data_IF_327164322325
#
_entry.id   IF_327164322325
#
_cell.length_a   1.000
_cell.length_b   1.000
_cell.length_c   1.000
_cell.angle_alpha   90.00
_cell.angle_beta   90.00
_cell.angle_gamma   90.00
#
_symmetry.space_group_name_H-M   'P 1'
#
loop_
_entity.id
_entity.type
_entity.pdbx_description
1 polymer ?
#
# COMPACT_ATOMS: atom_id res chain seq x y z
N UNK A 1 12.77 32.54 -19.87
CA UNK A 1 11.85 31.60 -19.91
C UNK A 1 12.08 30.69 -18.65
N UNK A 2 11.79 30.74 -17.66
CA UNK A 2 12.08 29.55 -16.43
C UNK A 2 10.57 28.83 -16.52
N UNK A 3 11.00 27.18 -16.89
CA UNK A 3 10.13 26.53 -16.32
C UNK A 3 9.97 26.31 -15.33
N UNK A 4 8.82 26.68 -14.91
CA UNK A 4 8.20 26.29 -13.46
C UNK A 4 8.02 24.56 -12.89
N UNK A 5 9.02 24.13 -13.19
CA UNK A 5 9.52 22.48 -12.24
C UNK A 5 9.28 23.04 -10.81
N UNK A 6 8.02 22.31 -10.49
CA UNK A 6 7.98 22.57 -9.06
C UNK A 6 9.27 21.65 -8.60
N UNK A 7 9.93 21.27 -8.02
CA UNK A 7 10.91 20.23 -7.56
C UNK A 7 10.27 19.41 -6.72
N UNK A 8 10.30 17.58 -7.16
CA UNK A 8 9.99 16.84 -6.43
C UNK A 8 9.78 17.11 -4.90
N UNK A 9 9.04 16.92 -3.60
CA UNK A 9 9.28 17.04 -2.73
C UNK A 9 10.22 16.71 -1.74
N UNK A 10 11.05 15.97 -2.15
CA UNK A 10 12.39 15.43 -1.95
C UNK A 10 13.47 15.06 -2.66
N UNK A 11 14.96 15.50 -2.13
CA UNK A 11 15.95 15.37 -3.03
C UNK A 11 16.91 15.02 -2.44
N UNK A 12 17.26 13.34 -2.76
CA UNK A 12 18.51 12.75 -2.34
C UNK A 12 20.10 13.19 -2.28
N UNK A 13 20.41 14.17 -2.93
CA UNK A 13 21.28 15.39 -2.53
C UNK A 13 21.60 16.06 -1.97
N UNK A 14 19.95 16.56 -1.15
CA UNK A 14 20.06 17.75 -0.92
C UNK A 14 19.31 17.79 0.55
N UNK A 15 18.81 16.47 0.81
CA UNK A 15 18.22 16.30 1.97
C UNK A 15 19.04 16.26 3.53
N UNK A 16 18.58 16.58 4.52
CA UNK A 16 19.67 16.29 5.49
C UNK A 16 19.26 14.70 6.53
N UNK A 17 20.60 14.45 6.44
CA UNK A 17 20.63 12.64 7.18
C UNK A 17 21.43 13.12 8.72
N UNK A 18 20.59 12.58 9.49
CA UNK A 18 20.36 12.98 10.72
C UNK A 18 20.89 11.34 11.67
N UNK A 19 21.86 11.03 11.92
CA UNK A 19 22.28 9.86 12.63
C UNK A 19 22.17 9.64 14.06
N UNK A 20 21.79 9.06 14.52
CA UNK A 20 21.52 8.56 15.81
C UNK A 20 21.60 6.79 16.00
N UNK A 21 22.71 6.33 15.99
CA UNK A 21 23.04 4.98 15.94
C UNK A 21 23.64 4.76 17.27
N UNK A 22 23.55 3.57 17.80
CA UNK A 22 23.82 3.36 19.33
C UNK A 22 23.86 1.84 19.23
N UNK A 23 25.17 1.16 20.02
CA UNK A 23 25.43 -0.09 19.72
C UNK A 23 23.95 -1.08 20.06
N UNK A 24 24.03 -1.92 19.93
CA UNK A 24 23.21 -2.89 20.58
C UNK A 24 23.43 -3.22 21.87
N UNK A 25 22.44 -3.42 23.24
CA UNK A 25 22.11 -3.05 24.44
C UNK A 25 22.92 -4.89 24.50
N UNK A 26 23.97 -4.87 25.27
CA UNK A 26 24.77 -5.95 25.41
C UNK A 26 24.03 -6.90 26.27
N UNK A 27 23.06 -6.81 27.24
CA UNK A 27 22.03 -7.40 28.32
C UNK A 27 21.22 -8.59 26.83
N UNK A 28 20.88 -7.71 25.35
CA UNK A 28 20.20 -8.47 24.81
C UNK A 28 20.97 -9.69 23.95
N UNK A 29 21.75 -8.56 23.48
CA UNK A 29 23.07 -9.41 22.93
C UNK A 29 23.39 -11.04 23.51
N UNK A 30 23.90 -10.52 24.93
CA UNK A 30 23.89 -12.00 26.14
C UNK A 30 22.93 -13.14 26.08
N UNK A 31 21.52 -12.45 25.89
CA UNK A 31 20.41 -13.12 26.12
C UNK A 31 20.11 -13.99 24.62
N UNK A 32 20.54 -13.70 23.70
CA UNK A 32 20.01 -13.89 22.00
C UNK A 32 20.83 -14.66 21.56
N UNK A 33 22.19 -14.22 21.20
CA UNK A 33 23.19 -14.59 20.38
C UNK A 33 24.88 -14.97 21.07
N UNK A 34 25.11 -14.30 22.29
CA UNK A 34 26.79 -14.26 22.05
C UNK A 34 26.93 -15.76 22.90
N UNK A 35 28.21 -15.99 22.84
CA UNK A 35 28.63 -17.77 22.92
C UNK A 35 27.76 -18.60 22.34
N UNK A 36 26.74 -18.69 21.75
CA UNK A 36 25.60 -19.73 21.13
C UNK A 36 26.14 -19.76 19.54
N UNK A 37 26.29 -20.94 19.09
CA UNK A 37 26.26 -21.77 17.87
C UNK A 37 24.81 -21.14 17.26
N UNK A 38 24.96 -21.49 15.31
CA UNK A 38 24.08 -20.29 15.02
C UNK A 38 22.39 -21.03 15.01
N UNK A 39 22.74 -22.21 15.56
CA UNK A 39 21.32 -23.39 15.57
C UNK A 39 21.07 -22.78 17.07
N UNK A 40 21.55 -22.62 17.78
CA UNK A 40 20.59 -22.23 19.01
C UNK A 40 20.48 -20.62 19.59
N UNK A 41 20.57 -20.12 18.59
CA UNK A 41 20.36 -18.52 18.67
C UNK A 41 18.77 -18.12 19.27
N UNK A 42 18.60 -17.32 20.43
CA UNK A 42 17.24 -17.11 20.53
C UNK A 42 16.55 -15.99 20.20
N UNK A 43 14.82 -16.34 20.13
CA UNK A 43 14.08 -14.95 19.63
C UNK A 43 15.06 -13.74 20.22
N UNK A 44 14.92 -12.66 19.51
CA UNK A 44 15.46 -11.37 19.44
C UNK A 44 14.48 -10.22 19.93
N UNK A 45 12.90 -10.93 20.26
CA UNK A 45 11.97 -10.45 21.24
C UNK A 45 11.13 -11.34 21.12
N UNK A 46 10.02 -11.36 22.49
CA UNK A 46 8.82 -11.70 22.33
C UNK A 46 8.15 -11.62 21.27
N UNK A 47 7.45 -12.15 20.55
CA UNK A 47 6.27 -12.29 19.78
C UNK A 47 5.18 -13.12 19.18
N UNK A 48 4.44 -13.00 18.41
CA UNK A 48 3.37 -13.75 17.68
C UNK A 48 3.44 -13.52 16.13
N UNK A 49 3.68 -14.65 15.41
CA UNK A 49 4.17 -14.52 13.78
C UNK A 49 2.68 -15.65 13.35
N UNK A 50 2.41 -14.78 12.54
CA UNK A 50 1.02 -15.44 11.71
C UNK A 50 1.50 -15.67 10.07
N UNK A 51 1.77 -17.06 9.95
CA UNK A 51 1.63 -17.25 7.96
C UNK A 51 -0.23 -17.22 7.50
N UNK A 52 0.14 -16.65 6.67
CA UNK A 52 -1.02 -17.16 5.55
C UNK A 52 -1.05 -17.28 3.88
N UNK A 53 -1.59 -17.83 3.48
CA UNK A 53 -1.82 -18.21 2.04
C UNK A 53 -3.48 -18.82 1.43
N UNK A 54 -3.64 -18.74 0.34
CA UNK A 54 -4.79 -18.39 -0.12
C UNK A 54 -3.91 -19.31 -1.31
N UNK A 55 -5.17 -20.53 -2.20
CA UNK A 55 -5.15 -20.75 -3.13
C UNK A 55 -6.05 -19.74 -4.93
N UNK A 56 -6.38 -18.87 -4.36
CA UNK A 56 -7.12 -17.55 -5.05
C UNK A 56 -6.18 -17.03 -6.10
N UNK A 57 -5.16 -17.09 -5.68
CA UNK A 57 -3.75 -16.89 -7.12
C UNK A 57 -2.47 -17.62 -7.06
N UNK A 58 -1.83 -17.68 -8.26
CA UNK A 58 -0.71 -18.66 -7.83
C UNK A 58 0.41 -18.67 -7.24
N UNK A 59 0.58 -17.27 -6.98
CA UNK A 59 1.48 -16.69 -6.13
C UNK A 59 0.97 -16.78 -4.21
N UNK A 60 -0.32 -17.57 -4.11
CA UNK A 60 -0.50 -17.74 -2.79
C UNK A 60 -1.18 -16.97 -1.93
N UNK A 61 -1.37 -15.63 -2.55
CA UNK A 61 -1.42 -14.72 -1.98
C UNK A 61 -3.08 -13.67 -2.17
N UNK A 62 -3.49 -13.07 -1.38
CA UNK A 62 -5.17 -12.25 -1.68
C UNK A 62 -4.77 -11.63 -2.93
N UNK A 63 -5.18 -11.63 -4.10
CA UNK A 63 -6.01 -10.97 -5.10
C UNK A 63 -6.31 -9.75 -5.08
N UNK A 64 -6.25 -8.91 -4.03
CA UNK A 64 -6.97 -7.73 -3.57
C UNK A 64 -5.39 -7.00 -3.24
N UNK A 65 -4.72 -7.55 -2.42
CA UNK A 65 -3.54 -7.03 -2.08
C UNK A 65 -2.18 -7.21 -3.60
N UNK A 66 -2.50 -7.87 -4.12
CA UNK A 66 -1.80 -8.29 -5.13
C UNK A 66 -1.82 -7.49 -6.21
N UNK A 67 -3.28 -7.40 -6.41
CA UNK A 67 -3.69 -6.09 -7.39
C UNK A 67 -3.16 -5.06 -7.47
N UNK A 68 -3.34 -4.59 -6.07
CA UNK A 68 -3.22 -3.51 -5.63
C UNK A 68 -0.87 -2.66 -5.48
N UNK A 69 -0.58 -3.51 -5.47
CA UNK A 69 0.84 -3.61 -5.40
C UNK A 69 1.43 -3.53 -6.46
N UNK A 70 0.78 -4.39 -7.84
CA UNK A 70 0.69 -4.89 -9.18
C UNK A 70 0.46 -3.66 -9.69
N UNK A 71 -0.42 -2.99 -9.40
CA UNK A 71 -0.68 -1.22 -9.92
C UNK A 71 0.43 0.20 -9.50
N UNK A 72 0.56 -0.25 -8.19
CA UNK A 72 1.98 0.55 -7.71
C UNK A 72 3.25 0.57 -8.99
N UNK A 73 3.41 -0.84 -8.61
CA UNK A 73 4.67 -1.44 -9.50
C UNK A 73 4.45 -1.05 -11.29
N UNK A 74 3.29 -1.16 -11.87
CA UNK A 74 2.84 -0.37 -13.10
C UNK A 74 3.06 1.24 -13.44
N UNK A 75 2.67 2.00 -12.15
CA UNK A 75 2.68 3.59 -12.48
C UNK A 75 4.46 4.09 -12.16
N UNK A 76 4.96 3.02 -11.27
CA UNK A 76 6.35 3.22 -11.29
C UNK A 76 7.25 3.08 -12.25
N UNK A 77 6.70 1.99 -13.32
CA UNK A 77 7.44 1.52 -14.46
C UNK A 77 6.97 2.68 -15.44
N UNK A 78 5.97 2.98 -15.24
CA UNK A 78 5.21 3.97 -16.48
C UNK A 78 6.09 5.37 -16.34
N UNK A 79 6.38 5.84 -15.07
CA UNK A 79 7.00 7.27 -14.44
C UNK A 79 8.42 6.71 -15.17
N UNK A 80 9.28 5.53 -15.29
CA UNK A 80 10.63 5.44 -15.26
C UNK A 80 10.86 5.10 -17.10
N UNK A 81 10.41 5.10 -17.41
CA UNK A 81 9.84 4.57 -18.68
C UNK A 81 9.89 5.97 -19.84
N UNK A 82 9.39 6.80 -18.97
CA UNK A 82 9.25 8.11 -19.57
C UNK A 82 7.41 8.16 -20.38
N UNK A 83 7.04 6.66 -20.39
CA UNK A 83 5.52 6.93 -20.86
C UNK A 83 4.47 7.82 -20.31
N UNK A 84 4.83 7.87 -18.67
CA UNK A 84 4.23 8.89 -18.43
C UNK A 84 5.08 9.65 -17.39
N UNK A 85 5.41 10.84 -17.36
CA UNK A 85 6.31 11.64 -16.70
C UNK A 85 6.22 12.30 -16.14
N UNK A 86 4.58 12.89 -15.96
CA UNK A 86 3.91 13.10 -15.03
C UNK A 86 3.62 12.86 -13.71
N UNK A 87 4.24 11.42 -13.50
CA UNK A 87 4.05 10.62 -12.66
C UNK A 87 5.23 10.83 -11.69
N UNK A 88 4.85 11.01 -10.46
CA UNK A 88 5.30 11.27 -9.52
C UNK A 88 5.77 10.42 -8.64
N UNK A 89 6.78 10.25 -7.46
CA UNK A 89 6.99 9.09 -6.60
C UNK A 89 5.81 8.11 -5.83
N UNK A 90 5.17 9.20 -5.11
CA UNK A 90 4.21 8.84 -3.58
C UNK A 90 3.14 8.85 -4.65
N UNK A 91 2.43 7.20 -4.48
CA UNK A 91 1.51 7.25 -4.99
C UNK A 91 0.28 5.75 -3.72
N UNK A 92 -0.65 5.94 -3.71
CA UNK A 92 -1.28 4.80 -3.39
C UNK A 92 -2.65 4.51 -3.92
N UNK A 93 -2.83 3.04 -3.96
CA UNK A 93 -4.16 1.98 -4.57
C UNK A 93 -4.99 1.41 -3.91
N UNK A 94 -5.49 1.35 -3.87
CA UNK A 94 -6.74 0.41 -3.45
C UNK A 94 -7.90 -0.25 -4.34
N UNK A 95 -7.92 -1.73 -3.72
CA UNK A 95 -8.37 -2.81 -4.52
C UNK A 95 -9.93 -3.75 -3.90
N UNK A 96 -10.89 -2.83 -3.95
CA UNK A 96 -12.38 -3.78 -3.45
C UNK A 96 -12.58 -4.69 -4.36
N UNK A 97 -12.54 -6.25 -4.15
CA UNK A 97 -13.03 -7.62 -4.76
C UNK A 97 -14.32 -7.99 -4.32
N UNK A 98 -14.82 -8.52 -4.82
CA UNK A 98 -16.48 -9.31 -4.48
C UNK A 98 -15.60 -10.72 -4.94
N UNK A 99 -16.14 -11.83 -3.97
CA UNK A 99 -15.76 -12.88 -3.36
C UNK A 99 -16.97 -13.33 -3.42
N UNK A 100 -16.73 -15.09 -3.67
CA UNK A 100 -17.83 -16.10 -3.20
C UNK A 100 -17.11 -17.01 -2.54
N UNK A 101 -17.93 -17.35 -1.01
CA UNK A 101 -17.31 -18.66 -0.61
C UNK A 101 -17.85 -20.00 -0.80
N UNK A 102 -16.83 -20.65 -0.82
CA UNK A 102 -16.62 -21.90 -1.58
C UNK A 102 -16.12 -22.97 -0.61
N UNK A 103 -17.16 -23.42 0.60
CA UNK A 103 -16.66 -24.04 1.35
C UNK A 103 -15.48 -24.04 2.61
N UNK A 104 -14.94 -22.52 2.51
CA UNK A 104 -14.02 -22.26 3.42
C UNK A 104 -12.97 -21.50 2.57
N UNK A 105 -12.98 -21.81 1.54
CA UNK A 105 -12.01 -20.78 0.05
C UNK A 105 -12.75 -19.88 -0.26
N UNK A 106 -12.22 -18.58 -0.84
CA UNK A 106 -12.52 -17.88 -1.00
C UNK A 106 -12.16 -17.75 -2.95
N UNK A 107 -13.17 -17.11 -3.78
CA UNK A 107 -13.22 -17.30 -4.62
C UNK A 107 -13.56 -15.74 -5.65
N UNK A 108 -12.24 -14.97 -5.84
CA UNK A 108 -12.82 -13.73 -6.35
C UNK A 108 -13.39 -13.51 -7.64
N UNK A 109 -14.69 -12.89 -7.82
CA UNK A 109 -15.78 -13.09 -8.48
C UNK A 109 -15.50 -11.97 -9.63
N UNK A 110 -14.87 -10.47 -9.16
CA UNK A 110 -14.94 -8.81 -9.77
C UNK A 110 -14.35 -7.97 -9.32
N UNK A 111 -13.85 -6.87 -9.48
CA UNK A 111 -13.52 -5.61 -8.83
C UNK A 111 -14.60 -4.85 -8.57
N UNK A 112 -15.29 -4.83 -7.44
CA UNK A 112 -15.83 -3.99 -7.33
C UNK A 112 -15.52 -2.06 -7.62
N UNK A 113 -14.41 -2.17 -6.13
CA UNK A 113 -13.93 -0.60 -6.42
C UNK A 113 -12.91 -0.30 -6.69
N UNK A 114 -11.78 0.64 -7.21
CA UNK A 114 -10.68 0.59 -7.82
C UNK A 114 -10.39 2.28 -7.59
N UNK A 115 -8.89 2.22 -6.07
CA UNK A 115 -9.11 3.76 -5.80
C UNK A 115 -7.52 3.85 -6.29
N UNK A 116 -7.10 5.05 -7.11
CA UNK A 116 -5.88 5.44 -7.56
C UNK A 116 -5.61 7.19 -7.18
N UNK A 117 -4.98 7.26 -6.37
CA UNK A 117 -4.24 8.41 -5.61
C UNK A 117 -2.93 8.50 -6.23
N UNK A 118 -2.13 9.37 -7.19
CA UNK A 118 -0.87 9.83 -7.38
C UNK A 118 -0.71 10.89 -7.45
N UNK A 119 0.32 10.98 -7.14
CA UNK A 119 1.17 12.63 -7.14
C UNK A 119 1.63 12.72 -8.52
N UNK A 120 1.72 13.96 -9.02
CA UNK A 120 1.42 14.07 -10.34
C UNK A 120 2.60 15.50 -11.00
N UNK A 121 2.98 15.82 -11.82
CA UNK A 121 3.09 17.56 -12.68
C UNK A 121 1.99 18.38 -12.72
N UNK A 122 2.08 19.85 -12.51
CA UNK A 122 1.23 20.65 -12.73
C UNK A 122 0.58 20.61 -13.89
N UNK A 123 1.53 20.30 -14.97
CA UNK A 123 1.41 20.56 -16.68
C UNK A 123 0.15 19.26 -17.05
N UNK A 124 -0.43 18.54 -16.27
CA UNK A 124 -1.17 17.46 -15.98
C UNK A 124 -2.42 18.09 -16.34
N UNK A 125 -3.75 17.88 -17.32
CA UNK A 125 -4.96 17.97 -16.81
C UNK A 125 -5.90 16.77 -15.90
N UNK A 126 -6.56 17.07 -15.09
CA UNK A 126 -7.15 15.61 -14.47
C UNK A 126 -7.89 14.80 -15.25
N UNK A 127 -7.99 15.24 -16.98
CA UNK A 127 -8.84 14.31 -17.75
C UNK A 127 -7.99 13.33 -18.41
N UNK A 128 -6.45 14.17 -18.59
CA UNK A 128 -5.55 12.92 -19.26
C UNK A 128 -4.95 12.32 -17.87
N UNK A 129 -4.90 12.79 -16.88
CA UNK A 129 -4.62 11.84 -15.47
C UNK A 129 -5.78 10.31 -15.45
N UNK A 130 -7.05 10.66 -15.72
CA UNK A 130 -7.77 9.72 -15.56
C UNK A 130 -7.77 8.67 -16.91
N UNK A 131 -7.60 9.08 -18.12
CA UNK A 131 -7.29 8.24 -18.84
C UNK A 131 -6.55 7.48 -18.65
N UNK A 132 -5.18 8.03 -19.08
CA UNK A 132 -3.95 7.39 -18.76
C UNK A 132 -3.74 6.10 -17.75
N UNK A 133 -4.50 6.83 -16.41
CA UNK A 133 -4.53 5.95 -15.59
C UNK A 133 -5.36 4.59 -15.70
N UNK A 134 -6.77 5.03 -16.51
CA UNK A 134 -7.70 3.81 -16.83
C UNK A 134 -6.72 3.32 -18.14
N UNK A 135 -6.21 3.47 -19.14
CA UNK A 135 -6.12 2.82 -20.26
C UNK A 135 -4.28 1.82 -20.15
N UNK A 136 -3.76 2.60 -19.73
CA UNK A 136 -1.64 2.46 -19.09
C UNK A 136 -1.62 1.54 -18.19
N UNK A 137 -2.45 1.54 -16.74
CA UNK A 137 -2.44 0.98 -15.53
C UNK A 137 -3.52 0.45 -15.33
N UNK A 138 -5.20 0.51 -15.08
CA UNK A 138 -5.65 -0.73 -14.73
C UNK A 138 -5.91 -1.21 -15.85
N UNK A 139 -5.92 -1.17 -17.30
CA UNK A 139 -6.05 -2.32 -18.18
C UNK A 139 -5.26 -3.07 -18.33
N UNK A 140 -4.02 -2.81 -17.78
CA UNK A 140 -2.52 -3.23 -17.98
C UNK A 140 -2.46 -4.29 -16.68
N UNK A 141 -2.75 -4.05 -16.01
CA UNK A 141 -2.79 -4.94 -14.77
C UNK A 141 -3.99 -5.95 -14.26
N UNK A 142 -5.31 -5.04 -14.42
CA UNK A 142 -5.88 -6.18 -13.63
C UNK A 142 -6.72 -7.01 -15.13
N UNK A 143 -6.47 -7.83 -14.80
CA UNK A 143 -7.38 -9.36 -15.86
C UNK A 143 -8.98 -8.60 -16.64
N UNK A 144 -9.41 -8.35 -17.78
CA UNK A 144 -10.17 -7.74 -17.92
C UNK A 144 -11.74 -8.91 -17.75
N UNK A 145 -11.54 -10.38 -17.58
CA UNK A 145 -12.43 -11.12 -16.40
C UNK A 145 -13.24 -10.69 -15.57
N UNK A 146 -12.34 -9.58 -14.52
CA UNK A 146 -12.78 -9.07 -13.62
C UNK A 146 -13.21 -7.37 -13.48
N UNK A 147 -13.27 -7.29 -14.80
CA UNK A 147 -13.65 -5.38 -14.66
C UNK A 147 -15.02 -5.61 -15.70
N UNK A 148 -16.20 -5.14 -15.13
CA UNK A 148 -17.15 -5.07 -15.47
C UNK A 148 -17.91 -3.86 -15.72
N UNK A 149 -19.15 -3.17 -16.25
CA UNK A 149 -20.01 -2.11 -16.23
C UNK A 149 -19.95 -1.05 -15.26
N UNK A 150 -20.60 -2.03 -14.03
CA UNK A 150 -20.52 -2.12 -12.61
C UNK A 150 -18.98 -1.62 -11.91
N UNK A 151 -17.97 -2.10 -12.01
CA UNK A 151 -17.15 -1.42 -11.50
C UNK A 151 -16.85 0.21 -10.96
N UNK A 152 -16.59 0.39 -10.21
CA UNK A 152 -15.82 1.90 -9.42
C UNK A 152 -15.16 2.17 -9.61
N UNK A 153 -14.53 3.07 -10.53
CA UNK A 153 -13.52 3.97 -10.57
C UNK A 153 -12.94 5.30 -9.68
N UNK A 154 -12.48 5.05 -8.71
CA UNK A 154 -11.92 6.40 -8.32
C UNK A 154 -10.32 6.76 -8.50
N UNK A 155 -9.90 7.44 -10.03
CA UNK A 155 -8.81 8.03 -10.07
C UNK A 155 -8.35 9.15 -10.31
N UNK A 156 -7.94 9.44 -9.46
CA UNK A 156 -7.49 11.12 -8.59
C UNK A 156 -8.36 11.29 -7.92
N UNK A 157 -9.21 11.20 -6.63
CA UNK A 157 -10.32 11.72 -6.19
C UNK A 157 -9.99 12.95 -5.95
N UNK A 158 -8.94 12.90 -5.09
CA UNK A 158 -8.86 14.39 -4.73
C UNK A 158 -8.85 15.50 -6.02
N UNK A 159 -8.69 15.29 -6.64
CA UNK A 159 -8.48 16.17 -8.24
C UNK A 159 -6.90 16.48 -8.53
N UNK A 160 -6.71 17.35 -7.51
CA UNK A 160 -5.24 17.29 -7.44
C UNK A 160 -4.45 16.76 -6.37
N UNK A 161 -3.10 16.41 -6.73
CA UNK A 161 -2.08 15.70 -6.03
C UNK A 161 -0.73 16.37 -6.21
N UNK A 162 0.36 17.31 -5.99
CA UNK A 162 1.04 18.10 -6.46
C UNK A 162 2.60 18.10 -5.13
N UNK A 163 2.05 18.09 -4.58
CA UNK A 163 2.69 18.26 -3.28
C UNK A 163 2.65 16.93 -2.51
N UNK A 164 3.65 15.95 -2.55
CA UNK A 164 3.60 14.70 -1.88
C UNK A 164 5.06 14.49 -1.32
N UNK A 165 5.06 13.03 -0.73
CA UNK A 165 6.35 12.24 -0.10
C UNK A 165 6.24 13.17 1.28
N UNK A 166 7.60 13.27 1.75
CA UNK A 166 7.93 13.72 3.11
C UNK A 166 7.36 15.06 3.51
N UNK A 167 7.53 15.85 2.37
CA UNK A 167 6.93 17.23 2.57
C UNK A 167 5.94 17.74 2.93
N UNK A 168 4.54 17.10 2.88
CA UNK A 168 3.38 16.96 3.22
C UNK A 168 2.94 16.27 4.41
N UNK A 169 3.42 14.88 4.69
CA UNK A 169 3.02 14.03 5.78
C UNK A 169 3.52 14.16 6.70
N UNK A 170 2.13 14.92 7.65
CA UNK A 170 2.29 15.23 8.82
C UNK A 170 2.85 14.22 10.03
N UNK A 171 2.80 12.93 9.82
CA UNK A 171 3.12 11.79 10.00
C UNK A 171 4.45 11.09 10.34
N UNK A 172 5.63 11.09 11.00
CA UNK A 172 7.08 11.28 10.59
C UNK A 172 7.30 9.47 10.57
N UNK A 173 6.35 8.61 10.94
CA UNK A 173 6.13 6.96 10.97
C UNK A 173 5.36 6.34 9.87
N UNK A 174 6.07 5.59 8.28
CA UNK A 174 4.89 5.19 7.60
C UNK A 174 5.42 3.13 8.40
N UNK A 175 4.07 3.32 7.72
CA UNK A 175 3.47 1.80 8.03
C UNK A 175 2.59 1.07 6.69
N UNK A 176 3.25 0.35 6.26
CA UNK A 176 2.35 -0.26 5.24
C UNK A 176 1.30 -0.46 5.89
N UNK A 177 0.57 -0.45 5.97
CA UNK A 177 -1.23 -1.18 6.24
C UNK A 177 -1.77 -2.17 5.18
N UNK A 178 -1.72 -3.18 5.01
CA UNK A 178 -2.77 -4.04 4.45
C UNK A 178 -4.25 -4.31 5.83
N UNK A 179 -5.01 -4.24 5.17
CA UNK A 179 -6.22 -4.46 6.45
C UNK A 179 -7.02 -5.13 5.19
N UNK A 180 -7.22 -6.27 5.53
CA UNK A 180 -8.00 -7.75 4.83
C UNK A 180 -9.74 -7.32 5.66
N UNK A 181 -10.55 -7.30 5.33
CA UNK A 181 -11.76 -7.10 6.31
C UNK A 181 -12.68 -8.02 5.05
N UNK A 182 -12.98 -9.09 5.90
CA UNK A 182 -14.06 -10.23 4.78
C UNK A 182 -15.18 -9.41 5.62
N UNK A 183 -16.13 -9.33 5.34
CA UNK A 183 -17.28 -9.13 5.79
C UNK A 183 -18.68 -10.57 5.47
N UNK A 184 -19.02 -11.36 6.17
CA UNK A 184 -20.03 -12.09 6.46
C UNK A 184 -19.52 -13.52 6.81
N UNK A 185 -18.07 -13.76 7.36
CA UNK A 185 -17.78 -14.88 7.74
C UNK A 185 -17.20 -14.88 9.04
N UNK A 186 -17.50 -16.29 9.67
CA UNK A 186 -17.51 -16.32 11.54
C UNK A 186 -15.62 -16.34 11.83
N UNK A 187 -14.89 -15.90 10.65
CA UNK A 187 -13.35 -16.19 10.60
C UNK A 187 -12.68 -14.88 10.91
N UNK A 188 -11.57 -14.43 11.49
CA UNK A 188 -10.97 -13.73 12.00
C UNK A 188 -10.43 -12.47 11.20
N UNK A 189 -10.96 -11.11 11.40
CA UNK A 189 -10.20 -10.05 11.00
C UNK A 189 -8.65 -10.39 10.58
N UNK A 190 -8.00 -10.69 9.81
CA UNK A 190 -6.64 -11.07 9.81
C UNK A 190 -6.42 -9.52 9.94
N UNK A 191 -5.78 -8.87 10.90
CA UNK A 191 -5.21 -7.76 11.46
C UNK A 191 -3.74 -8.07 11.75
N UNK A 192 -2.89 -7.85 10.88
CA UNK A 192 -1.62 -8.06 11.12
C UNK A 192 -0.95 -7.00 11.50
N UNK A 193 -0.56 -6.77 12.60
CA UNK A 193 -0.02 -5.39 13.57
C UNK A 193 1.29 -6.07 13.91
N UNK A 194 2.20 -6.09 12.40
CA UNK A 194 3.78 -6.05 13.03
C UNK A 194 3.94 -4.56 12.28
N UNK A 195 3.70 -3.51 12.97
CA UNK A 195 4.75 -2.42 12.36
C UNK A 195 6.27 -3.20 12.56
N UNK A 196 6.95 -2.88 11.90
CA UNK A 196 8.46 -2.07 11.79
C UNK A 196 9.06 -1.37 12.23
N UNK A 197 7.91 -0.53 13.10
CA UNK A 197 8.11 0.61 14.24
C UNK A 197 7.31 1.28 14.80
N UNK A 198 7.03 0.88 16.76
CA UNK A 198 5.67 1.77 17.35
C UNK A 198 5.00 2.00 17.10
N UNK A 199 3.70 1.80 18.75
CA UNK A 199 2.61 1.77 18.93
C UNK A 199 1.56 2.84 18.83
N UNK A 200 1.72 3.93 18.45
CA UNK A 200 1.43 5.47 18.68
C UNK A 200 0.52 5.83 17.77
N UNK A 201 1.00 5.59 16.21
CA UNK A 201 0.96 5.72 15.16
C UNK A 201 -0.41 5.29 14.71
N UNK A 202 -1.05 4.29 15.95
CA UNK A 202 -2.16 3.72 15.25
C UNK A 202 -3.81 4.19 15.69
N UNK A 203 -3.99 4.98 16.54
CA UNK A 203 -5.21 5.85 16.36
C UNK A 203 -5.38 7.24 15.60
N UNK A 204 -4.56 7.51 14.87
CA UNK A 204 -5.23 8.58 14.17
C UNK A 204 -5.42 8.41 12.78
N UNK A 205 -4.39 7.01 11.88
CA UNK A 205 -5.02 6.12 10.90
C UNK A 205 -6.51 5.33 11.04
N UNK A 206 -6.71 4.75 12.01
CA UNK A 206 -8.13 4.59 12.47
C UNK A 206 -9.02 5.12 12.24
N UNK A 207 -9.07 6.56 12.50
CA UNK A 207 -10.58 7.78 12.61
C UNK A 207 -10.51 7.82 10.89
N UNK A 208 -9.73 8.36 9.88
CA UNK A 208 -9.55 8.82 8.87
C UNK A 208 -9.99 7.23 8.38
N UNK A 209 -9.89 6.00 8.40
CA UNK A 209 -9.88 4.83 7.60
C UNK A 209 -11.87 4.53 8.17
N UNK A 210 -11.48 4.94 9.49
CA UNK A 210 -13.48 4.48 9.70
C UNK A 210 -14.35 5.57 9.09
N UNK A 211 -13.94 7.03 8.60
CA UNK A 211 -14.77 7.58 8.13
C UNK A 211 -15.04 7.04 6.95
N UNK A 212 -13.76 6.90 5.97
CA UNK A 212 -13.57 6.04 4.83
C UNK A 212 -14.71 4.76 4.49
N UNK A 213 -14.42 4.02 5.91
CA UNK A 213 -15.01 2.92 5.94
C UNK A 213 -16.71 3.05 6.01
N UNK A 214 -16.97 3.86 6.87
CA UNK A 214 -18.44 4.37 6.84
C UNK A 214 -19.15 4.82 5.25
N UNK A 215 -18.77 5.62 4.74
CA UNK A 215 -19.35 5.83 3.19
C UNK A 215 -19.01 4.77 2.64
N UNK A 216 -17.94 3.87 2.65
CA UNK A 216 -18.16 2.39 2.06
C UNK A 216 -19.34 1.81 1.85
N UNK A 217 -19.36 1.66 3.00
CA UNK A 217 -20.32 0.58 4.22
C UNK A 217 -21.91 0.91 3.71
N UNK A 218 -22.36 2.25 3.56
CA UNK A 218 -23.36 2.82 3.47
C UNK A 218 -24.16 2.37 2.00
N UNK A 219 -22.93 1.77 0.78
CA UNK A 219 -23.35 1.84 -0.28
C UNK A 219 -22.90 0.51 -0.60
N UNK A 220 -22.67 -0.44 0.19
CA UNK A 220 -22.65 -1.87 0.19
C UNK A 220 -23.51 -2.90 0.44
N UNK A 221 -23.85 -4.06 0.03
CA UNK A 221 -24.95 -4.52 0.32
C UNK A 221 -24.38 -6.15 0.98
N UNK A 222 -25.27 -6.87 1.88
CA UNK A 222 -24.56 -7.98 2.80
C UNK A 222 -23.89 -8.96 2.44
N UNK A 223 -22.88 -8.91 1.01
CA UNK A 223 -22.18 -10.12 0.45
C UNK A 223 -21.08 -9.33 -0.26
N UNK A 224 -20.79 -8.24 0.14
CA UNK A 224 -19.30 -7.52 -0.41
C UNK A 224 -18.31 -7.64 0.30
N UNK A 225 -17.27 -8.34 -0.35
CA UNK A 225 -15.55 -8.60 1.08
C UNK A 225 -15.09 -6.67 0.49
N UNK A 226 -15.01 -5.94 1.60
CA UNK A 226 -13.63 -4.73 1.22
C UNK A 226 -12.62 -5.25 1.88
N UNK A 227 -11.16 -4.96 0.79
CA UNK A 227 -10.38 -5.36 1.51
C UNK A 227 -9.11 -3.65 1.17
N UNK A 228 -9.53 -3.13 2.22
CA UNK A 228 -8.92 -2.37 2.30
C UNK A 228 -7.30 -1.87 2.82
N UNK A 229 -6.13 -1.90 1.28
CA UNK A 229 -4.64 -2.41 1.22
C UNK A 229 -3.96 -0.78 1.42
N UNK A 230 -3.63 -0.16 2.12
CA UNK A 230 -3.29 1.40 1.87
C UNK A 230 -1.17 0.64 1.43
N UNK A 231 -0.75 0.87 0.47
CA UNK A 231 0.50 0.54 0.04
C UNK A 231 1.19 1.95 -0.35
N UNK A 232 1.96 2.37 0.46
CA UNK A 232 2.54 3.20 0.07
C UNK A 232 4.20 2.92 -0.28
N UNK A 233 4.46 2.66 -1.60
CA UNK A 233 6.29 2.40 -1.40
C UNK A 233 7.27 3.37 -1.94
N UNK A 234 8.12 3.12 -0.32
CA UNK A 234 8.93 4.10 -0.56
C UNK A 234 10.58 3.29 -0.74
N UNK A 235 11.47 3.71 -1.35
CA UNK A 235 12.35 3.09 -1.16
C UNK A 235 13.52 3.52 -0.24
N UNK A 236 13.41 2.44 0.71
CA UNK A 236 14.95 2.58 1.86
C UNK A 236 16.29 2.82 0.67
N UNK A 237 17.01 3.78 0.79
CA UNK A 237 18.11 3.48 0.42
C UNK A 237 19.62 3.10 1.29
N UNK A 238 19.61 1.57 1.04
CA UNK A 238 20.79 1.20 1.54
C UNK A 238 22.03 2.03 1.23
N UNK A 239 22.62 2.51 2.41
CA UNK A 239 24.27 3.21 1.84
C UNK A 239 24.92 1.88 2.65
N UNK A 240 25.37 0.34 2.13
CA UNK A 240 26.83 0.04 2.12
C UNK A 240 27.94 1.15 2.42
N UNK A 241 28.56 1.13 3.92
CA UNK A 241 29.82 1.54 3.79
C UNK A 241 31.13 0.54 3.74
#
# INVERSE_FOLDING_TARGET
>A
CCSHVIPPGFDYKTCNVLVSLQPQCSEISDCVFEGRDMEDIGAGDQGLMFGYATDETEECMPLTILLAHKLNAKMKELSKTGVCPWILPDSKTQVTVEYRDNMGAVEPLRVHTLVISVQHSPDITLADIRHSLMEKVVKAVVPAKYLDDKTIYHLLPSGKFLAGGPQVSKHKNWVALASISIKGTVHPKITILSSFTHPQVILNLYEFLLNTKEDILKNVGNQTVATDVHCILFRTVEVNG
#
